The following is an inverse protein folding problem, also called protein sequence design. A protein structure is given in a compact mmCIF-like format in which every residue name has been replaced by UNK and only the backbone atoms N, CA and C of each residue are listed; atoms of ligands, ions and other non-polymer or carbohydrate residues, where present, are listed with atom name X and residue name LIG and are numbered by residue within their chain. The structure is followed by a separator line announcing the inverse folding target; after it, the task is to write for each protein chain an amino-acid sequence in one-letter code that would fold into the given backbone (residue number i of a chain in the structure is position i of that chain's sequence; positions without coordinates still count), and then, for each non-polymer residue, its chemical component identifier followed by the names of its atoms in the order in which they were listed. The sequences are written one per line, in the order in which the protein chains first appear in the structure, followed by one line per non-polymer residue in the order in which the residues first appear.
data_IF_462307420289
#
_entry.id   IF_462307420289
#
_cell.length_a   1.000
_cell.length_b   1.000
_cell.length_c   1.000
_cell.angle_alpha   90.00
_cell.angle_beta   90.00
_cell.angle_gamma   90.00
#
_symmetry.space_group_name_H-M   'P 1'
#
loop_
_entity.id
_entity.type
_entity.pdbx_description
1 polymer ?
#
# COMPACT_ATOMS: atom_id res chain seq x y z
N UNK A 1 -29.31 -11.76 -66.60
CA UNK A 1 -30.31 -10.47 -66.64
C UNK A 1 -29.10 -9.15 -67.94
N UNK A 2 -28.94 -8.99 -68.40
CA UNK A 2 -28.52 -8.46 -69.57
C UNK A 2 -29.07 -7.00 -69.22
N UNK A 3 -28.51 -6.03 -68.71
CA UNK A 3 -28.76 -4.46 -68.10
C UNK A 3 -28.38 -3.76 -69.66
N UNK A 4 -30.30 -3.47 -70.02
CA UNK A 4 -30.12 -2.68 -71.74
C UNK A 4 -29.62 -1.25 -70.89
N UNK A 5 -28.15 -0.89 -71.54
CA UNK A 5 -27.53 -0.20 -71.52
C UNK A 5 -28.43 1.01 -72.55
N UNK A 6 -28.30 2.25 -71.90
CA UNK A 6 -29.25 3.17 -72.99
C UNK A 6 -27.90 3.88 -73.88
N UNK A 7 -27.88 3.76 -75.12
CA UNK A 7 -27.31 3.64 -75.75
C UNK A 7 -27.45 5.37 -76.69
N UNK A 8 -26.41 6.83 -75.95
CA UNK A 8 -26.86 7.61 -76.62
C UNK A 8 -26.59 7.71 -78.07
N UNK A 9 -26.73 9.18 -78.60
CA UNK A 9 -26.47 9.24 -80.05
C UNK A 9 -24.84 9.28 -80.28
N UNK A 10 -24.45 9.59 -79.18
CA UNK A 10 -22.32 9.58 -79.24
C UNK A 10 -21.88 8.42 -79.68
N UNK A 11 -22.76 7.30 -78.49
CA UNK A 11 -22.50 5.63 -78.59
C UNK A 11 -22.61 5.24 -80.21
N UNK A 12 -23.49 5.49 -81.03
CA UNK A 12 -24.07 5.18 -82.03
C UNK A 12 -22.99 5.42 -83.33
N UNK A 13 -21.82 7.11 -82.71
CA UNK A 13 -21.57 7.66 -83.93
C UNK A 13 -20.21 7.12 -84.08
N UNK A 14 -19.67 6.92 -82.64
CA UNK A 14 -18.50 5.69 -82.17
C UNK A 14 -18.45 4.28 -82.79
N UNK A 15 -19.39 3.75 -82.58
CA UNK A 15 -19.67 2.48 -82.79
C UNK A 15 -19.21 2.10 -84.57
N UNK A 16 -20.14 3.48 -85.63
CA UNK A 16 -20.18 3.64 -86.46
C UNK A 16 -18.82 4.41 -87.25
N UNK A 17 -18.32 4.87 -86.68
CA UNK A 17 -16.77 5.00 -86.84
C UNK A 17 -15.94 3.70 -87.07
N UNK A 18 -16.40 3.02 -85.64
CA UNK A 18 -14.97 1.56 -85.26
C UNK A 18 -15.46 0.92 -86.57
N UNK A 19 -16.40 0.82 -87.03
CA UNK A 19 -17.33 -0.49 -87.95
C UNK A 19 -16.55 0.19 -89.20
N UNK A 20 -16.63 1.32 -89.66
CA UNK A 20 -16.36 1.43 -91.33
C UNK A 20 -15.27 2.40 -91.54
N UNK A 21 -14.37 2.68 -89.93
CA UNK A 21 -13.04 2.85 -90.22
C UNK A 21 -12.37 4.64 -90.61
N UNK A 22 -13.20 5.07 -91.32
CA UNK A 22 -13.10 6.18 -92.10
C UNK A 22 -15.00 6.59 -92.32
N UNK A 23 -15.79 7.61 -92.22
CA UNK A 23 -16.77 7.88 -92.40
C UNK A 23 -16.48 9.99 -92.58
N UNK A 24 -17.51 10.52 -93.85
CA UNK A 24 -17.18 11.73 -93.70
C UNK A 24 -18.81 12.10 -93.12
N UNK A 25 -18.72 13.20 -92.50
CA UNK A 25 -19.79 13.94 -91.90
C UNK A 25 -20.94 13.60 -92.12
N UNK A 26 -21.18 13.82 -93.25
CA UNK A 26 -22.24 13.84 -94.14
C UNK A 26 -23.13 12.73 -94.28
N UNK A 27 -22.17 11.16 -94.21
CA UNK A 27 -22.69 9.90 -94.15
C UNK A 27 -22.76 9.84 -92.71
N UNK A 28 -22.12 10.32 -91.83
CA UNK A 28 -22.34 10.26 -90.15
C UNK A 28 -24.26 10.64 -90.07
N UNK A 29 -24.27 12.05 -90.46
CA UNK A 29 -25.76 12.68 -90.50
C UNK A 29 -26.69 11.85 -90.82
N UNK A 30 -26.70 11.07 -92.39
CA UNK A 30 -27.38 10.57 -93.24
C UNK A 30 -27.68 8.99 -92.21
N UNK A 31 -26.48 8.74 -91.27
CA UNK A 31 -26.59 6.96 -90.80
C UNK A 31 -27.60 7.29 -89.30
N UNK A 32 -27.28 8.16 -88.79
CA UNK A 32 -27.48 8.64 -87.39
C UNK A 32 -29.05 9.88 -87.66
N UNK A 33 -29.50 10.02 -88.40
CA UNK A 33 -30.92 10.31 -88.62
C UNK A 33 -30.80 12.12 -88.06
N UNK A 34 -29.85 12.55 -88.10
CA UNK A 34 -29.13 13.95 -87.11
C UNK A 34 -28.27 14.89 -88.09
N UNK A 35 -28.28 16.17 -87.74
CA UNK A 35 -28.06 17.36 -88.52
C UNK A 35 -26.83 17.22 -88.35
N UNK A 36 -25.90 17.83 -89.39
CA UNK A 36 -24.37 17.99 -89.89
C UNK A 36 -23.48 18.95 -89.01
N UNK A 37 -24.73 19.60 -88.23
CA UNK A 37 -23.57 20.65 -87.16
C UNK A 37 -23.71 19.62 -85.38
N UNK A 38 -24.69 18.34 -85.40
CA UNK A 38 -24.99 18.15 -84.35
C UNK A 38 -24.05 16.78 -84.51
N UNK A 39 -24.04 16.11 -85.62
CA UNK A 39 -22.59 15.13 -85.52
C UNK A 39 -21.62 15.67 -85.67
N UNK A 40 -21.00 16.99 -85.87
CA UNK A 40 -19.89 17.91 -85.95
C UNK A 40 -19.45 18.25 -84.02
N UNK A 41 -20.31 18.59 -83.17
CA UNK A 41 -20.30 18.86 -81.86
C UNK A 41 -19.95 17.22 -81.30
N UNK A 42 -20.07 16.33 -81.55
CA UNK A 42 -20.24 15.28 -81.09
C UNK A 42 -18.87 14.59 -81.57
N UNK A 43 -18.52 15.01 -83.24
CA UNK A 43 -16.98 14.78 -83.39
C UNK A 43 -16.22 15.37 -82.74
N UNK A 44 -16.58 16.39 -82.63
CA UNK A 44 -15.33 17.57 -82.09
C UNK A 44 -15.25 17.46 -80.27
N UNK A 45 -16.28 16.85 -79.87
CA UNK A 45 -16.16 16.16 -78.30
C UNK A 45 -15.80 14.77 -78.46
N UNK A 46 -15.79 14.23 -79.42
CA UNK A 46 -15.14 12.66 -79.61
C UNK A 46 -13.23 12.97 -79.55
N UNK A 47 -13.18 13.99 -80.22
CA UNK A 47 -11.83 14.20 -80.99
C UNK A 47 -11.13 14.97 -79.51
N UNK A 48 -11.66 15.81 -78.47
CA UNK A 48 -11.41 16.36 -77.46
C UNK A 48 -11.28 15.54 -76.15
N UNK A 49 -12.04 14.03 -76.30
CA UNK A 49 -11.83 12.67 -76.03
C UNK A 49 -10.84 11.96 -76.17
N UNK A 50 -10.41 12.26 -77.51
CA UNK A 50 -9.22 11.48 -77.82
C UNK A 50 -9.73 10.07 -78.36
N UNK A 51 -10.77 9.74 -78.69
CA UNK A 51 -11.33 8.86 -79.23
C UNK A 51 -11.89 8.80 -80.66
N UNK A 52 -11.92 9.47 -81.51
CA UNK A 52 -11.52 9.64 -83.12
C UNK A 52 -11.15 11.05 -83.22
N UNK A 53 -9.99 10.81 -84.59
CA UNK A 53 -9.80 12.01 -85.38
C UNK A 53 -10.53 12.59 -86.64
N UNK A 54 -10.47 13.98 -86.40
CA UNK A 54 -11.31 14.85 -87.44
C UNK A 54 -10.24 14.93 -88.67
N UNK A 55 -10.21 14.27 -89.83
CA UNK A 55 -9.23 14.28 -91.29
C UNK A 55 -10.23 15.50 -92.14
N UNK A 56 -9.92 16.87 -92.19
CA UNK A 56 -10.10 17.11 -93.25
C UNK A 56 -9.27 16.78 -94.79
N UNK A 57 -10.02 16.47 -95.56
CA UNK A 57 -9.45 16.54 -97.43
C UNK A 57 -10.29 17.38 -97.88
N UNK A 58 -9.42 17.72 -98.91
CA UNK A 58 -9.88 18.70 -100.05
C UNK A 58 -11.30 19.84 -98.90
N UNK A 59 -12.82 19.92 -99.32
CA UNK A 59 -14.05 20.23 -99.15
C UNK A 59 -14.26 19.64 -98.57
N UNK A 60 -14.28 18.28 -97.65
CA UNK A 60 -14.96 17.17 -96.85
C UNK A 60 -14.54 16.83 -95.40
N UNK A 61 -15.19 16.90 -94.48
CA UNK A 61 -14.24 16.21 -92.92
C UNK A 61 -14.89 15.02 -92.88
N UNK A 62 -13.83 14.25 -92.53
CA UNK A 62 -13.73 12.56 -92.34
C UNK A 62 -13.60 12.20 -90.70
N UNK A 63 -14.54 11.76 -90.51
CA UNK A 63 -14.45 11.06 -88.96
C UNK A 63 -13.82 9.57 -89.10
N UNK A 64 -11.85 9.31 -88.22
CA UNK A 64 -11.18 8.62 -88.97
C UNK A 64 -11.24 7.97 -87.31
N UNK A 65 -11.35 6.71 -86.98
CA UNK A 65 -10.95 6.35 -86.14
C UNK A 65 -9.27 6.49 -85.58
N UNK A 66 -9.20 7.12 -84.44
CA UNK A 66 -8.12 7.35 -83.62
C UNK A 66 -7.27 6.16 -83.18
N UNK A 67 -6.52 5.34 -84.08
CA UNK A 67 -5.49 4.58 -83.70
C UNK A 67 -4.39 4.74 -82.70
N UNK A 68 -4.36 5.03 -81.38
CA UNK A 68 -3.52 5.51 -80.58
C UNK A 68 -1.80 5.36 -81.21
N UNK A 69 -1.59 6.12 -81.72
CA UNK A 69 -0.15 6.16 -82.24
C UNK A 69 1.01 5.28 -81.30
N UNK A 70 1.61 4.12 -81.58
CA UNK A 70 2.10 3.39 -80.86
C UNK A 70 3.51 4.69 -79.59
N UNK A 71 3.50 5.35 -80.16
CA UNK A 71 3.99 6.78 -79.28
C UNK A 71 3.42 7.47 -78.06
N UNK A 72 2.42 7.28 -78.31
CA UNK A 72 1.43 7.96 -77.39
C UNK A 72 1.30 6.80 -76.32
N UNK A 73 0.91 5.46 -76.50
CA UNK A 73 0.81 4.35 -76.17
C UNK A 73 2.06 4.24 -74.73
N UNK A 74 3.15 4.16 -75.83
CA UNK A 74 4.82 4.32 -74.79
C UNK A 74 4.64 5.20 -73.65
N UNK A 75 4.00 6.60 -74.43
CA UNK A 75 4.75 7.76 -73.57
C UNK A 75 3.57 7.57 -72.43
N UNK A 76 2.62 7.10 -72.11
CA UNK A 76 1.19 6.68 -71.25
C UNK A 76 1.63 5.76 -70.25
N UNK A 77 2.28 4.61 -71.24
CA UNK A 77 2.81 3.30 -70.24
C UNK A 77 3.98 3.84 -69.36
N UNK A 78 4.79 4.69 -69.94
CA UNK A 78 5.98 5.35 -69.37
C UNK A 78 5.50 5.46 -68.19
N UNK A 79 4.57 6.92 -68.33
CA UNK A 79 4.24 7.87 -67.39
C UNK A 79 3.53 7.11 -66.23
N UNK A 80 2.51 5.53 -66.42
CA UNK A 80 2.51 4.87 -65.36
C UNK A 80 3.06 3.65 -64.79
N UNK A 81 4.24 3.59 -65.69
CA UNK A 81 5.23 2.83 -65.00
C UNK A 81 6.25 3.52 -64.22
N UNK A 82 6.16 4.83 -64.50
CA UNK A 82 7.03 5.79 -63.15
C UNK A 82 6.07 5.82 -62.55
N UNK A 83 4.75 6.12 -62.42
CA UNK A 83 3.91 6.54 -61.26
C UNK A 83 3.97 5.12 -60.27
N UNK A 84 3.76 3.61 -60.98
CA UNK A 84 4.16 2.66 -60.30
C UNK A 84 4.82 2.77 -59.60
N UNK A 85 6.54 2.82 -59.99
CA UNK A 85 7.45 2.47 -59.56
C UNK A 85 7.65 3.14 -58.09
N UNK A 86 6.95 4.61 -58.73
CA UNK A 86 7.17 6.01 -57.19
C UNK A 86 6.04 5.26 -56.17
N UNK A 87 4.74 4.64 -56.39
CA UNK A 87 3.73 4.26 -55.62
C UNK A 87 4.56 2.82 -54.52
N UNK A 88 5.05 2.06 -55.74
CA UNK A 88 5.77 0.82 -54.94
C UNK A 88 6.91 0.80 -54.06
N UNK A 89 7.93 1.71 -54.51
CA UNK A 89 8.83 2.39 -53.30
C UNK A 89 8.45 3.02 -52.36
N UNK A 90 7.10 3.83 -52.22
CA UNK A 90 6.71 4.87 -50.86
C UNK A 90 5.85 2.97 -50.37
N UNK A 91 5.39 2.53 -50.94
CA UNK A 91 4.77 1.10 -50.36
C UNK A 91 5.99 0.48 -49.89
N UNK A 92 6.63 0.53 -50.34
CA UNK A 92 7.92 -0.49 -49.51
C UNK A 92 8.50 0.42 -48.41
N UNK A 93 8.85 1.36 -48.56
CA UNK A 93 9.39 2.21 -47.50
C UNK A 93 8.10 2.50 -46.00
N UNK A 94 7.34 2.37 -46.25
CA UNK A 94 6.15 2.55 -45.60
C UNK A 94 6.31 1.06 -44.29
N UNK A 95 6.37 -0.30 -45.21
CA UNK A 95 6.49 -1.76 -44.54
C UNK A 95 7.56 -1.77 -44.10
N UNK A 96 9.24 -0.84 -44.46
CA UNK A 96 9.88 -0.83 -43.42
C UNK A 96 10.04 -0.06 -42.19
N UNK A 97 9.45 1.58 -42.86
CA UNK A 97 9.11 1.58 -41.37
C UNK A 97 8.35 1.29 -40.34
N UNK A 98 7.36 -0.02 -40.55
CA UNK A 98 6.41 -0.26 -39.79
C UNK A 98 7.01 -1.61 -39.35
N UNK A 99 8.08 -2.30 -40.09
CA UNK A 99 8.69 -3.32 -39.24
C UNK A 99 9.78 -2.76 -38.21
N UNK A 100 10.25 -1.73 -38.63
CA UNK A 100 11.34 -1.33 -37.19
C UNK A 100 10.27 -1.14 -36.33
N UNK A 101 9.07 -0.40 -35.74
CA UNK A 101 8.27 -0.11 -35.41
C UNK A 101 7.74 -1.23 -34.44
N UNK A 102 7.48 -1.88 -35.30
CA UNK A 102 7.11 -3.63 -34.77
C UNK A 102 7.95 -4.37 -34.16
N UNK A 103 9.37 -3.85 -34.55
CA UNK A 103 9.97 -4.60 -33.54
C UNK A 103 10.59 -3.50 -32.40
N UNK A 104 10.24 -2.56 -32.57
CA UNK A 104 10.65 -1.68 -31.08
C UNK A 104 9.28 -1.96 -30.18
N UNK A 105 8.08 -2.03 -30.66
CA UNK A 105 7.80 -2.33 -29.81
C UNK A 105 7.62 -3.74 -29.25
N UNK A 106 7.66 -4.89 -30.30
CA UNK A 106 8.09 -6.51 -29.22
C UNK A 106 9.17 -6.01 -28.53
N UNK A 107 10.30 -5.23 -28.26
CA UNK A 107 11.27 -5.07 -27.21
C UNK A 107 10.54 -4.33 -26.23
N UNK A 108 9.56 -3.36 -26.29
CA UNK A 108 9.03 -2.74 -25.11
C UNK A 108 7.96 -3.58 -24.45
N UNK A 109 7.45 -4.44 -25.39
CA UNK A 109 6.59 -5.59 -24.90
C UNK A 109 7.13 -6.84 -23.92
N UNK A 110 8.39 -7.12 -24.09
CA UNK A 110 9.21 -7.66 -23.54
C UNK A 110 9.82 -7.31 -21.75
N UNK A 111 10.10 -5.73 -22.04
CA UNK A 111 10.51 -4.81 -21.18
C UNK A 111 9.49 -4.99 -20.04
N UNK A 112 7.75 -4.63 -20.62
CA UNK A 112 6.56 -4.28 -19.55
C UNK A 112 6.70 -5.86 -19.11
N UNK A 113 6.84 -6.74 -19.50
CA UNK A 113 6.52 -7.86 -18.72
C UNK A 113 7.68 -8.72 -18.49
N UNK A 114 9.14 -8.07 -18.38
CA UNK A 114 9.73 -8.65 -17.24
C UNK A 114 10.05 -7.81 -15.93
N UNK A 115 9.24 -6.52 -16.55
CA UNK A 115 8.89 -5.13 -15.12
C UNK A 115 7.34 -5.52 -14.14
N UNK A 116 6.55 -6.67 -15.16
CA UNK A 116 5.36 -7.05 -14.80
C UNK A 116 5.82 -7.99 -13.47
N UNK A 117 6.69 -8.83 -14.19
CA UNK A 117 7.00 -10.11 -13.28
C UNK A 117 8.26 -9.79 -12.17
N UNK A 118 8.45 -8.91 -12.03
CA UNK A 118 9.48 -8.25 -10.79
C UNK A 118 8.63 -7.43 -10.28
N UNK A 119 8.06 -6.89 -10.33
CA UNK A 119 7.03 -6.23 -9.31
C UNK A 119 5.65 -7.22 -8.89
N UNK A 120 5.52 -8.27 -9.42
CA UNK A 120 4.79 -9.28 -9.06
C UNK A 120 5.24 -10.14 -8.06
N UNK A 121 6.55 -10.04 -7.96
CA UNK A 121 7.16 -10.63 -6.99
C UNK A 121 7.66 -9.58 -5.33
N UNK A 122 7.96 -8.42 -5.79
CA UNK A 122 7.77 -7.77 -4.86
C UNK A 122 6.25 -7.38 -4.20
N UNK A 123 5.42 -7.50 -5.10
CA UNK A 123 4.09 -7.01 -4.59
C UNK A 123 3.73 -8.71 -3.68
N UNK A 124 4.17 -9.34 -3.71
CA UNK A 124 3.64 -11.17 -3.06
C UNK A 124 4.38 -10.79 -1.76
N UNK A 125 6.10 -10.33 -1.69
CA UNK A 125 6.85 -9.82 -0.61
C UNK A 125 5.81 -8.76 0.56
N UNK A 126 5.63 -7.87 -0.30
CA UNK A 126 5.00 -6.78 0.18
C UNK A 126 3.57 -7.17 0.98
N UNK A 127 2.47 -8.04 0.28
CA UNK A 127 1.64 -9.16 1.03
C UNK A 127 1.53 -9.51 1.96
N UNK A 128 2.67 -10.58 2.02
CA UNK A 128 2.97 -11.51 2.81
C UNK A 128 3.74 -10.74 4.21
N UNK A 129 4.33 -9.36 4.06
CA UNK A 129 4.62 -8.43 4.98
C UNK A 129 3.49 -7.95 5.91
N UNK A 130 2.51 -7.68 4.80
CA UNK A 130 1.30 -7.28 5.69
C UNK A 130 0.86 -7.65 6.31
N UNK A 131 1.07 -9.16 6.19
CA UNK A 131 -0.08 -10.68 7.26
C UNK A 131 0.75 -10.52 8.36
N UNK A 132 1.80 -10.42 8.05
CA UNK A 132 2.34 -10.74 9.45
C UNK A 132 2.41 -9.37 10.32
N UNK A 133 2.38 -8.14 9.75
CA UNK A 133 1.77 -6.63 10.50
C UNK A 133 0.52 -7.04 11.01
N UNK A 134 -0.19 -8.20 10.31
CA UNK A 134 -1.90 -7.79 10.93
C UNK A 134 -1.71 -9.15 11.74
N UNK A 135 -1.50 -9.99 11.89
CA UNK A 135 -1.14 -10.98 13.12
C UNK A 135 -0.54 -10.24 14.00
N UNK A 136 0.86 -9.05 13.95
CA UNK A 136 1.15 -8.37 15.05
C UNK A 136 -0.12 -7.34 15.74
N UNK A 137 -0.49 -7.01 14.81
CA UNK A 137 -1.62 -6.26 15.33
C UNK A 137 -2.73 -6.73 15.98
N UNK A 138 -2.87 -7.63 15.86
CA UNK A 138 -3.99 -8.41 16.29
C UNK A 138 -3.91 -9.34 18.23
N UNK A 139 -2.40 -9.67 17.65
CA UNK A 139 -1.36 -9.94 18.78
C UNK A 139 -1.21 -8.74 20.08
N UNK A 140 -1.12 -7.66 19.19
CA UNK A 140 -0.93 -6.56 20.43
C UNK A 140 -2.45 -6.20 21.32
N UNK A 141 -3.82 -6.77 20.28
CA UNK A 141 -5.00 -6.11 20.61
C UNK A 141 -5.40 -6.94 21.96
N UNK A 142 -4.84 -7.97 21.98
CA UNK A 142 -4.54 -9.06 22.74
C UNK A 142 -4.07 -8.72 23.92
N UNK A 143 -2.68 -8.91 23.91
CA UNK A 143 -1.71 -8.25 24.95
C UNK A 143 -2.52 -6.75 25.56
N UNK A 144 -2.87 -6.04 25.26
CA UNK A 144 -3.56 -5.02 25.45
C UNK A 144 -4.56 -4.82 26.17
N UNK A 145 -5.72 -6.11 25.84
CA UNK A 145 -6.15 -6.55 26.80
C UNK A 145 -6.11 -7.31 28.16
N UNK A 146 -5.17 -8.12 27.95
CA UNK A 146 -4.59 -8.30 29.10
C UNK A 146 -3.87 -7.46 30.08
N UNK A 147 -3.08 -6.67 29.37
CA UNK A 147 -2.67 -5.66 30.79
C UNK A 147 -4.11 -4.87 31.13
N UNK A 148 -5.23 -4.58 30.82
CA UNK A 148 -5.96 -3.82 31.50
C UNK A 148 -6.61 -4.61 32.18
N UNK A 149 -6.42 -6.03 31.93
CA UNK A 149 -7.67 -7.09 32.86
C UNK A 149 -6.35 -7.00 34.13
N UNK A 150 -5.02 -7.64 34.11
CA UNK A 150 -4.48 -7.44 35.03
C UNK A 150 -4.17 -6.52 36.06
N UNK A 151 -4.23 -5.12 34.91
CA UNK A 151 -4.41 -3.69 36.10
C UNK A 151 -5.91 -3.72 36.70
N UNK A 152 -6.62 -3.92 36.43
CA UNK A 152 -8.08 -4.42 37.59
C UNK A 152 -7.70 -5.14 38.51
N UNK A 153 -7.36 -6.79 38.30
CA UNK A 153 -7.20 -7.67 39.53
C UNK A 153 -5.83 -7.15 40.11
N UNK A 154 -5.16 -6.34 40.11
CA UNK A 154 -4.05 -5.49 40.72
C UNK A 154 -4.98 -4.67 41.66
N UNK A 155 -5.63 -3.85 40.45
CA UNK A 155 -6.37 -2.78 41.60
C UNK A 155 -7.04 -3.54 42.66
N UNK A 156 -8.15 -4.13 42.26
CA UNK A 156 -9.02 -5.21 43.61
C UNK A 156 -7.96 -5.76 45.01
N UNK A 157 -7.01 -6.36 44.03
CA UNK A 157 -6.05 -6.61 45.37
C UNK A 157 -5.27 -5.94 46.10
N UNK A 158 -5.08 -4.61 45.79
CA UNK A 158 -4.64 -3.34 46.38
C UNK A 158 -5.55 -3.37 47.10
N UNK A 159 -6.73 -2.65 46.61
CA UNK A 159 -7.94 -2.63 47.98
C UNK A 159 -7.92 -3.73 48.86
N UNK A 160 -8.32 -5.01 48.71
CA UNK A 160 -8.62 -5.96 49.68
C UNK A 160 -7.47 -5.85 50.29
N UNK A 161 -5.78 -5.63 50.11
CA UNK A 161 -4.74 -5.55 51.08
C UNK A 161 -4.96 -4.44 52.04
N UNK A 162 -5.31 -3.12 51.40
CA UNK A 162 -5.61 -2.05 52.04
C UNK A 162 -6.54 -2.47 53.20
N UNK A 163 -8.11 -3.06 52.80
CA UNK A 163 -8.69 -3.12 53.99
C UNK A 163 -8.26 -4.19 55.00
N UNK A 164 -7.27 -5.16 54.79
CA UNK A 164 -6.75 -6.00 55.90
C UNK A 164 -5.86 -4.76 56.51
N UNK A 165 -4.69 -4.10 55.72
CA UNK A 165 -3.98 -3.21 56.85
C UNK A 165 -4.81 -2.32 57.54
N UNK A 166 -5.77 -2.01 56.97
CA UNK A 166 -6.80 -0.94 58.16
C UNK A 166 -7.74 -1.35 59.62
N UNK A 167 -7.55 -2.85 59.54
CA UNK A 167 -8.32 -3.27 60.10
C UNK A 167 -7.53 -4.13 61.06
N UNK A 168 -5.93 -4.60 60.41
CA UNK A 168 -4.98 -5.14 61.67
C UNK A 168 -5.07 -3.51 62.50
N UNK A 169 -4.85 -2.45 61.64
CA UNK A 169 -4.13 -1.23 62.49
C UNK A 169 -5.00 -0.57 63.69
N UNK A 170 -6.58 -1.25 63.17
CA UNK A 170 -7.79 -0.74 64.18
C UNK A 170 -7.53 -1.60 65.56
N UNK A 171 -7.16 -3.00 65.08
CA UNK A 171 -6.55 -3.80 66.35
C UNK A 171 -6.03 -3.67 66.95
N UNK A 172 -4.30 -3.27 65.93
CA UNK A 172 -3.14 -2.96 67.03
C UNK A 172 -3.47 -1.71 68.00
N UNK A 173 -4.75 -1.02 67.87
CA UNK A 173 -4.55 0.24 68.07
C UNK A 173 -5.38 -0.08 69.77
N UNK A 174 -6.86 -0.46 69.69
CA UNK A 174 -7.28 -1.16 70.91
C UNK A 174 -6.36 -1.88 71.54
N UNK A 175 -5.26 -2.74 71.17
CA UNK A 175 -4.64 -3.20 71.85
C UNK A 175 -3.86 -2.35 72.79
N UNK A 176 -2.82 -1.33 72.13
CA UNK A 176 -2.35 -0.26 72.88
C UNK A 176 -2.95 0.15 73.98
N UNK A 177 -4.12 0.56 73.51
CA UNK A 177 -5.26 1.29 74.35
C UNK A 177 -5.80 0.38 75.32
N UNK A 178 -5.77 -0.90 75.34
CA UNK A 178 -6.52 -1.73 76.36
C UNK A 178 -4.49 -1.83 77.52
N UNK A 179 -3.75 -2.15 77.02
CA UNK A 179 -2.61 -2.22 77.51
C UNK A 179 -2.08 -0.58 78.41
N UNK A 180 -2.16 0.33 78.08
CA UNK A 180 -2.29 1.46 78.66
C UNK A 180 -3.18 1.96 79.75
N UNK A 181 -4.38 1.50 79.70
CA UNK A 181 -5.75 1.13 80.91
C UNK A 181 -5.22 0.02 81.65
N UNK A 182 -4.64 -1.35 81.53
CA UNK A 182 -4.06 -1.95 82.51
C UNK A 182 -2.84 -1.33 83.47
N UNK A 183 -1.85 -0.38 82.63
CA UNK A 183 -0.85 -0.06 83.24
C UNK A 183 -1.37 0.55 84.05
N UNK A 184 -2.25 1.65 83.45
CA UNK A 184 -2.72 2.73 84.84
C UNK A 184 -3.19 2.36 85.94
N UNK A 185 -3.84 1.26 85.75
CA UNK A 185 -4.41 0.25 87.19
C UNK A 185 -3.53 -0.40 87.53
N UNK A 186 -1.97 -1.04 87.22
CA UNK A 186 -1.26 -1.29 88.09
C UNK A 186 -0.51 -0.02 88.65
N UNK A 187 -0.46 0.64 88.19
CA UNK A 187 0.15 2.04 88.48
C UNK A 187 -0.51 2.83 90.04
N UNK A 188 -1.94 2.42 89.94
CA UNK A 188 -2.80 2.52 90.81
C UNK A 188 -2.87 1.61 92.26
N UNK A 189 -2.45 0.19 91.75
CA UNK A 189 -2.39 -0.75 92.88
C UNK A 189 -0.97 -0.26 93.53
N UNK A 190 -0.29 -0.17 92.88
CA UNK A 190 1.11 -0.09 93.27
C UNK A 190 1.07 0.89 94.14
N UNK A 191 0.62 1.99 94.11
CA UNK A 191 0.33 3.35 95.02
C UNK A 191 -0.49 3.00 96.47
N UNK A 192 -1.64 2.19 96.28
CA UNK A 192 -2.49 1.06 97.16
C UNK A 192 -1.11 0.23 97.79
N UNK A 193 -0.93 -0.62 97.32
CA UNK A 193 0.46 -1.07 98.04
C UNK A 193 1.31 -0.61 98.63
N UNK A 194 1.68 0.71 98.50
CA UNK A 194 3.16 1.20 98.98
C UNK A 194 2.27 1.82 100.17
N UNK A 195 1.08 2.21 100.54
CA UNK A 195 0.28 2.91 101.31
C UNK A 195 0.19 1.87 102.21
N UNK A 196 -0.17 0.70 102.11
CA UNK A 196 -0.59 -1.26 102.58
C UNK A 196 0.63 -1.41 103.38
N UNK A 197 2.07 -1.20 102.61
CA UNK A 197 3.48 -1.44 102.88
C UNK A 197 3.55 -0.42 104.48
N UNK A 198 3.57 0.93 103.98
CA UNK A 198 3.51 1.69 105.32
C UNK A 198 2.69 1.40 106.40
N UNK A 199 1.58 1.14 105.81
CA UNK A 199 0.82 0.56 107.26
C UNK A 199 0.67 -0.42 108.37
N UNK A 200 1.31 -1.29 107.53
CA UNK A 200 1.92 -2.47 107.81
C UNK A 200 3.38 -2.23 108.82
N UNK A 201 3.99 -1.92 108.07
CA UNK A 201 5.63 -1.08 108.69
C UNK A 201 4.71 -0.13 110.14
N UNK A 202 3.83 0.43 109.86
CA UNK A 202 3.52 0.99 111.23
C UNK A 202 2.99 -0.19 112.27
N UNK A 203 2.19 -0.86 111.54
CA UNK A 203 1.86 -1.78 113.01
C UNK A 203 2.86 -2.91 113.48
N UNK A 204 3.74 -3.02 112.35
CA UNK A 204 4.99 -3.59 112.48
C UNK A 204 5.88 -2.95 114.03
N UNK A 205 6.02 -1.72 113.87
CA UNK A 205 6.50 -0.92 114.89
C UNK A 205 5.96 -0.54 116.17
N UNK A 206 4.11 -0.75 115.99
CA UNK A 206 3.74 -1.20 117.19
C UNK A 206 3.53 -2.41 117.80
N UNK A 207 3.56 -3.39 116.85
CA UNK A 207 3.90 -4.82 117.66
C UNK A 207 5.24 -4.89 118.08
N UNK A 208 6.50 -3.99 117.43
CA UNK A 208 7.93 -4.45 118.21
C UNK A 208 7.63 -3.16 119.33
N UNK A 209 6.81 -2.37 119.64
CA UNK A 209 6.44 -1.66 120.71
C UNK A 209 5.99 -2.29 121.22
N UNK A 210 4.65 -3.07 121.20
CA UNK A 210 3.90 -4.36 122.33
C UNK A 210 4.79 -5.31 122.59
N UNK A 211 5.84 -5.59 121.82
CA UNK A 211 6.57 -6.91 122.13
C UNK A 211 7.87 -6.13 122.63
N UNK A 212 7.95 -4.48 122.77
CA UNK A 212 8.84 -4.06 124.16
C UNK A 212 8.13 -4.40 125.44
N UNK A 213 7.03 -3.85 125.22
CA UNK A 213 6.33 -3.94 126.65
C UNK A 213 6.19 -4.98 127.12
N UNK A 214 5.69 -6.04 126.26
CA UNK A 214 5.99 -7.49 126.83
C UNK A 214 7.06 -7.72 127.05
N UNK A 215 8.03 -7.35 126.58
CA UNK A 215 10.10 -7.25 127.10
C UNK A 215 9.94 -7.06 128.40
N UNK A 216 9.14 -5.90 128.50
CA UNK A 216 9.31 -4.68 129.86
C UNK A 216 8.25 -6.07 130.90
N UNK A 217 7.65 -6.39 130.11
CA UNK A 217 6.48 -7.48 131.06
C UNK A 217 7.61 -8.72 131.41
N UNK A 218 8.10 -9.19 130.22
CA UNK A 218 9.19 -10.10 130.11
C UNK A 218 10.49 -10.43 130.48
N UNK A 219 11.05 -9.04 131.09
CA UNK A 219 11.65 -8.52 131.96
C UNK A 219 11.55 -8.67 133.76
N UNK A 220 10.11 -8.87 133.83
CA UNK A 220 9.36 -9.59 134.81
C UNK A 220 9.34 -10.87 134.63
N UNK A 221 10.12 -11.91 133.35
CA UNK A 221 9.89 -13.16 133.53
C UNK A 221 11.41 -13.23 132.67
N UNK A 222 12.32 -13.42 133.40
CA UNK A 222 13.67 -13.35 133.03
C UNK A 222 14.39 -14.17 132.88
N UNK A 223 13.59 -15.42 132.00
CA UNK A 223 13.97 -16.97 132.37
C UNK A 223 14.12 -18.04 130.53
N UNK A 224 13.79 -17.07 129.49
CA UNK A 224 13.28 -17.85 128.43
C UNK A 224 14.65 -17.47 126.67
N UNK A 225 15.59 -16.68 127.53
CA UNK A 225 16.90 -16.69 127.21
C UNK A 225 17.71 -17.31 126.35
N UNK A 226 17.64 -18.38 126.20
CA UNK A 226 18.22 -20.26 125.97
C UNK A 226 18.09 -20.71 124.65
N UNK A 227 16.86 -20.16 123.62
CA UNK A 227 16.61 -21.31 122.81
C UNK A 227 16.93 -20.67 121.04
N UNK A 228 17.08 -19.55 121.01
CA UNK A 228 17.17 -19.44 119.94
C UNK A 228 18.34 -18.84 119.06
N UNK A 229 19.64 -19.43 119.52
CA UNK A 229 20.87 -19.61 118.83
C UNK A 229 21.63 -20.52 118.01
N UNK A 230 19.95 -21.08 117.11
CA UNK A 230 20.05 -21.82 116.32
C UNK A 230 19.15 -21.69 115.00
N UNK A 231 19.16 -20.82 114.87
CA UNK A 231 17.99 -20.01 113.38
C UNK A 231 18.83 -19.42 112.68
N UNK A 232 20.02 -18.72 112.87
CA UNK A 232 20.70 -17.85 111.89
C UNK A 232 21.32 -18.44 110.58
N UNK A 233 21.35 -19.50 110.91
CA UNK A 233 22.49 -20.22 109.59
C UNK A 233 21.01 -20.59 108.56
N UNK A 234 20.15 -20.08 107.98
CA UNK A 234 19.19 -20.29 106.82
C UNK A 234 18.77 -19.19 106.27
N UNK A 235 19.18 -17.99 106.12
CA UNK A 235 19.15 -16.56 105.13
C UNK A 235 20.34 -16.56 104.73
N UNK A 236 21.26 -17.19 104.40
CA UNK A 236 22.22 -16.47 103.31
C UNK A 236 21.94 -17.35 102.41
N UNK A 237 21.17 -17.97 101.93
CA UNK A 237 20.82 -18.47 100.74
C UNK A 237 19.44 -18.65 99.70
N UNK A 238 19.04 -16.99 100.02
CA UNK A 238 17.76 -16.53 98.71
C UNK A 238 18.20 -15.13 98.65
N UNK A 239 19.20 -14.30 98.62
CA UNK A 239 19.97 -13.20 98.25
C UNK A 239 20.66 -13.59 96.95
N UNK A 240 20.65 -14.65 96.54
CA UNK A 240 21.89 -15.22 95.13
C UNK A 240 21.11 -14.95 93.67
N UNK A 241 19.86 -15.23 93.83
CA UNK A 241 19.44 -15.26 92.47
C UNK A 241 18.79 -14.22 91.38
N UNK A 242 18.58 -13.84 92.71
CA UNK A 242 17.91 -12.29 92.18
C UNK A 242 18.43 -11.24 91.18
N UNK A 243 19.77 -11.29 91.22
CA UNK A 243 20.77 -10.04 90.57
C UNK A 243 21.26 -10.21 89.10
N UNK A 244 20.85 -11.93 88.67
CA UNK A 244 21.51 -12.33 87.13
C UNK A 244 19.80 -12.23 85.95
N UNK A 245 19.26 -11.53 86.22
CA UNK A 245 17.91 -11.77 85.39
C UNK A 245 17.76 -10.11 84.99
N UNK A 246 18.48 -8.93 85.55
CA UNK A 246 18.14 -7.95 85.00
C UNK A 246 19.46 -7.20 84.45
N UNK A 247 20.80 -8.17 84.14
CA UNK A 247 21.66 -7.49 83.65
C UNK A 247 21.45 -8.24 81.88
N UNK A 248 20.52 -9.31 81.29
CA UNK A 248 20.57 -9.53 80.24
C UNK A 248 19.77 -9.17 79.33
N UNK A 249 18.94 -8.27 79.60
CA UNK A 249 17.79 -7.51 78.95
C UNK A 249 18.15 -6.07 78.26
N UNK A 250 19.05 -5.28 79.06
CA UNK A 250 19.28 -3.92 78.68
C UNK A 250 20.97 -3.86 77.62
N UNK A 251 21.37 -5.20 77.61
CA UNK A 251 22.23 -5.12 76.56
C UNK A 251 22.11 -5.43 74.93
N UNK A 252 21.04 -5.79 74.92
CA UNK A 252 20.30 -6.12 73.66
C UNK A 252 19.59 -5.27 72.47
N UNK A 253 19.37 -4.01 72.98
CA UNK A 253 18.39 -2.92 72.26
C UNK A 253 19.34 -1.75 72.25
N UNK A 254 20.36 -1.52 72.41
CA UNK A 254 21.52 -0.09 72.51
C UNK A 254 22.71 -0.50 70.95
N UNK A 255 22.60 -1.48 70.13
CA UNK A 255 23.74 -1.45 69.41
C UNK A 255 23.36 -1.67 68.49
N UNK A 256 22.17 -2.02 67.89
CA UNK A 256 21.54 -2.14 66.46
C UNK A 256 20.37 -1.97 65.85
N UNK A 257 20.02 -0.94 66.13
CA UNK A 257 18.94 -0.19 65.73
C UNK A 257 18.80 0.99 65.32
N UNK A 258 19.93 1.80 64.66
CA UNK A 258 20.10 3.20 64.37
C UNK A 258 20.52 2.75 62.78
N UNK A 259 21.01 1.28 62.03
CA UNK A 259 20.77 1.81 60.51
C UNK A 259 19.98 0.78 59.73
N UNK A 260 18.74 0.67 60.37
CA UNK A 260 17.52 0.19 59.36
C UNK A 260 16.49 1.60 58.82
N UNK A 261 16.46 2.44 59.14
CA UNK A 261 15.54 3.58 58.42
C UNK A 261 16.37 3.94 57.28
N UNK A 262 17.00 3.02 56.76
CA UNK A 262 18.22 3.57 55.99
C UNK A 262 18.14 2.73 54.63
N UNK A 263 17.53 1.94 54.69
CA UNK A 263 16.84 0.80 53.69
C UNK A 263 15.74 1.27 52.83
N UNK A 264 14.72 1.76 53.51
CA UNK A 264 13.29 2.48 52.66
C UNK A 264 14.08 3.15 51.38
N UNK A 265 14.75 4.41 51.89
CA UNK A 265 15.01 5.19 50.60
C UNK A 265 15.43 5.04 49.28
N UNK A 266 16.18 3.63 49.68
CA UNK A 266 17.36 3.36 48.48
C UNK A 266 16.50 2.13 47.23
N UNK A 267 14.80 2.17 47.75
CA UNK A 267 14.19 1.36 47.28
C UNK A 267 13.10 1.81 46.31
N UNK A 268 13.00 2.97 46.54
CA UNK A 268 12.39 3.62 45.80
C UNK A 268 12.50 4.42 44.05
N UNK A 269 13.83 4.98 44.30
CA UNK A 269 14.86 5.58 43.19
C UNK A 269 14.86 4.63 41.68
N UNK A 270 14.87 3.22 42.09
CA UNK A 270 14.73 2.05 41.48
C UNK A 270 13.80 1.84 40.61
N UNK A 271 12.69 2.35 41.12
CA UNK A 271 11.14 2.09 40.91
C UNK A 271 10.45 3.16 39.60
N UNK A 272 11.11 4.43 40.09
CA UNK A 272 10.87 5.38 38.91
C UNK A 272 11.74 5.53 37.99
N UNK A 273 13.09 4.88 38.08
CA UNK A 273 14.22 5.10 36.97
C UNK A 273 13.98 3.85 35.74
N UNK A 274 12.93 2.76 35.76
CA UNK A 274 12.55 1.60 34.77
C UNK A 274 11.42 1.96 34.59
N UNK A 275 10.56 3.14 35.14
CA UNK A 275 9.51 4.00 34.14
C UNK A 275 9.66 4.36 33.42
N UNK A 276 10.54 5.33 33.00
CA UNK A 276 11.22 6.53 32.44
C UNK A 276 11.85 5.89 30.85
N UNK A 277 12.57 4.61 31.39
CA UNK A 277 13.39 4.54 30.59
C UNK A 277 12.74 3.52 29.24
N UNK A 278 11.42 3.07 29.91
CA UNK A 278 10.15 2.44 29.01
C UNK A 278 9.42 3.35 28.64
N UNK A 279 9.13 4.34 29.40
CA UNK A 279 8.20 5.13 28.34
C UNK A 279 9.12 5.95 27.47
N UNK A 280 10.22 6.37 27.70
CA UNK A 280 10.96 6.79 26.32
C UNK A 280 11.40 6.16 25.08
N UNK A 281 11.47 4.59 25.57
CA UNK A 281 11.43 3.78 24.15
C UNK A 281 9.86 3.49 23.79
N UNK A 282 8.95 3.95 24.74
CA UNK A 282 7.43 3.51 23.86
C UNK A 282 6.98 4.64 23.08
N UNK A 283 7.49 6.00 23.96
CA UNK A 283 7.40 7.11 22.85
C UNK A 283 8.33 7.49 22.08
N UNK A 284 9.33 7.28 21.32
CA UNK A 284 10.13 7.23 20.28
C UNK A 284 9.69 5.77 19.58
N UNK A 285 9.50 4.47 19.85
CA UNK A 285 8.01 4.14 19.08
C UNK A 285 6.81 4.02 18.64
N UNK A 286 6.41 5.11 19.58
CA UNK A 286 4.92 5.69 18.84
C UNK A 286 5.42 6.51 17.71
N UNK A 287 6.16 7.41 18.07
CA UNK A 287 6.83 8.41 16.91
C UNK A 287 7.46 7.98 15.90
N UNK A 288 7.92 6.78 15.67
CA UNK A 288 8.14 5.93 14.61
C UNK A 288 7.22 5.73 13.78
N UNK A 289 6.25 4.57 14.78
CA UNK A 289 5.21 4.26 14.53
C UNK A 289 4.07 5.15 13.59
N UNK A 290 3.80 6.37 14.10
CA UNK A 290 3.20 7.19 13.67
C UNK A 290 4.30 7.84 12.23
N UNK A 291 5.41 7.78 12.21
CA UNK A 291 5.88 8.20 11.11
C UNK A 291 5.74 7.31 9.93
N UNK A 292 5.44 5.91 10.22
CA UNK A 292 5.17 4.68 9.04
C UNK A 292 3.97 4.86 9.37
N UNK A 293 3.49 5.10 9.78
CA UNK A 293 1.37 5.34 9.17
C UNK A 293 1.35 6.29 8.22
N UNK A 294 2.11 7.74 8.71
CA UNK A 294 2.08 8.50 7.44
C UNK A 294 2.67 8.31 6.32
N UNK A 295 4.03 7.48 6.33
CA UNK A 295 4.64 6.46 5.63
C UNK A 295 3.77 5.55 4.99
N UNK A 296 2.93 4.91 5.40
CA UNK A 296 2.43 3.74 4.52
C UNK A 296 1.25 4.49 4.20
N UNK A 297 0.79 5.19 4.54
CA UNK A 297 -0.67 5.83 3.24
C UNK A 297 0.16 6.27 2.81
N UNK A 298 0.56 7.21 2.32
CA UNK A 298 1.87 7.87 0.96
C UNK A 298 2.72 6.68 0.42
N UNK A 299 2.59 5.84 0.61
CA UNK A 299 3.38 4.68 -0.09
C UNK A 299 1.85 3.67 -0.56
N UNK A 300 0.62 3.84 0.28
CA UNK A 300 -0.44 3.00 -0.49
C UNK A 300 -1.00 4.28 -1.50
N UNK A 301 -0.89 5.52 -1.24
CA UNK A 301 -1.32 5.97 -2.47
C UNK A 301 0.04 6.30 -4.19
N UNK A 302 0.47 5.98 -3.80
CA UNK A 302 1.81 5.51 -4.54
C UNK A 302 1.43 4.51 -5.01
N UNK A 303 1.40 2.90 -4.36
CA UNK A 303 1.30 2.03 -4.78
C UNK A 303 -0.14 2.22 -5.32
N UNK A 304 -1.13 2.67 -5.38
CA UNK A 304 -2.29 2.59 -6.21
C UNK A 304 -1.98 3.67 -7.56
N UNK A 305 -1.58 4.95 -7.63
CA UNK A 305 -0.94 5.53 -8.53
C UNK A 305 -0.42 4.86 -9.69
N UNK A 306 0.68 4.03 -9.20
CA UNK A 306 1.29 3.37 -9.54
C UNK A 306 0.60 1.71 -10.66
N UNK A 307 -0.39 1.31 -9.70
CA UNK A 307 -1.30 0.62 -10.55
C UNK A 307 -2.33 0.73 -11.45
N UNK A 308 -2.91 1.87 -11.34
CA UNK A 308 -3.42 2.74 -12.13
C UNK A 308 -2.68 2.67 -13.45
N UNK A 309 -1.30 3.29 -13.32
CA UNK A 309 -0.71 3.79 -14.42
C UNK A 309 -0.58 2.25 -15.17
N UNK A 310 -0.08 0.83 -14.10
CA UNK A 310 0.35 0.09 -15.01
C UNK A 310 -0.93 -0.53 -15.56
N UNK A 311 -2.60 -0.22 -15.31
CA UNK A 311 -3.50 -0.52 -15.99
C UNK A 311 -3.27 0.08 -17.36
N UNK A 312 -3.56 1.41 -17.24
CA UNK A 312 -3.54 1.99 -18.10
C UNK A 312 -1.99 1.25 -19.87
N UNK A 313 -1.11 1.20 -19.02
CA UNK A 313 0.39 0.63 -19.71
C UNK A 313 -0.34 -0.83 -20.31
N UNK A 314 -1.23 -1.67 -19.33
CA UNK A 314 -1.45 -3.19 -19.92
C UNK A 314 -2.32 -2.92 -21.25
N UNK A 315 -3.51 -2.18 -20.93
CA UNK A 315 -4.28 -1.81 -22.20
C UNK A 315 -4.06 -1.12 -23.63
N UNK A 316 -2.87 0.13 -23.03
CA UNK A 316 -2.18 0.35 -24.39
C UNK A 316 -1.12 -0.53 -25.24
N UNK A 317 -0.40 -1.85 -24.16
CA UNK A 317 -0.14 -2.48 -25.08
C UNK A 317 -1.05 -3.94 -25.62
N UNK A 318 -2.44 -4.39 -25.39
CA UNK A 318 -3.36 -5.06 -25.66
C UNK A 318 -3.99 -4.02 -27.10
N UNK A 319 -4.22 -2.78 -26.88
CA UNK A 319 -4.74 -1.87 -28.18
C UNK A 319 -3.52 -2.27 -29.29
N UNK A 320 -2.05 -2.04 -28.78
CA UNK A 320 -0.83 -1.94 -29.65
C UNK A 320 -1.18 -3.29 -30.67
N UNK A 321 -1.21 -4.11 -29.62
CA UNK A 321 -1.41 -5.47 -30.28
C UNK A 321 -2.24 -6.30 -31.78
N UNK A 322 -3.60 -5.13 -30.79
CA UNK A 322 -4.61 -5.56 -31.91
C UNK A 322 -4.13 -4.69 -33.19
N UNK A 323 -4.18 -3.13 -32.87
CA UNK A 323 -3.88 -2.33 -34.16
C UNK A 323 -2.23 -3.09 -34.77
N UNK A 324 -1.54 -3.67 -34.58
CA UNK A 324 -0.27 -4.14 -35.21
C UNK A 324 -0.73 -5.17 -36.26
N UNK A 325 -2.02 -6.10 -35.64
CA UNK A 325 -2.52 -7.52 -36.35
C UNK A 325 -3.16 -6.73 -37.49
N UNK A 326 -3.87 -6.00 -37.00
CA UNK A 326 -5.18 -5.32 -38.00
C UNK A 326 -4.09 -4.33 -39.09
N UNK A 327 -3.27 -4.30 -39.24
CA UNK A 327 -2.49 -2.95 -39.81
C UNK A 327 -1.57 -4.05 -40.47
N UNK A 328 -1.07 -4.96 -40.14
CA UNK A 328 0.10 -6.65 -40.98
C UNK A 328 -1.19 -7.19 -42.11
N UNK A 329 -2.13 -7.31 -41.77
CA UNK A 329 -3.09 -7.94 -42.25
C UNK A 329 -3.51 -6.87 -43.86
N UNK A 330 -3.82 -5.78 -43.45
CA UNK A 330 -4.21 -4.04 -44.91
C UNK A 330 -2.63 -4.14 -45.41
N UNK A 331 -1.76 -4.23 -44.62
CA UNK A 331 -0.57 -4.48 -45.34
C UNK A 331 -0.21 -5.49 -46.34
N UNK A 332 -0.41 -7.13 -46.25
CA UNK A 332 -0.29 -8.47 -46.81
C UNK A 332 -1.32 -7.98 -48.01
N UNK A 333 -3.09 -7.32 -47.67
CA UNK A 333 -3.84 -6.84 -49.11
C UNK A 333 -2.97 -6.30 -49.49
N UNK A 334 -2.32 -4.74 -49.04
CA UNK A 334 -1.83 -3.90 -50.38
C UNK A 334 -0.65 -4.50 -50.92
N UNK A 335 -0.07 -5.35 -50.48
CA UNK A 335 0.98 -6.08 -51.06
C UNK A 335 0.58 -7.01 -52.48
N UNK A 336 -0.62 -7.86 -51.78
CA UNK A 336 -1.16 -8.39 -52.45
C UNK A 336 -1.88 -7.83 -53.79
N UNK A 337 -2.59 -6.84 -53.06
CA UNK A 337 -3.20 -6.16 -54.73
C UNK A 337 -2.44 -5.31 -55.86
N UNK A 338 -1.35 -4.96 -55.30
CA UNK A 338 0.17 -4.36 -55.42
C UNK A 338 0.59 -5.41 -56.88
N UNK A 339 0.61 -6.87 -56.24
CA UNK A 339 1.01 -7.62 -57.06
C UNK A 339 0.06 -8.22 -58.11
N UNK A 340 -0.90 -8.28 -57.95
CA UNK A 340 -2.12 -8.30 -58.29
C UNK A 340 -2.08 -7.45 -59.91
N UNK A 341 -1.59 -6.19 -59.61
CA UNK A 341 -1.81 -5.23 -60.38
C UNK A 341 -0.86 -5.38 -61.38
N UNK A 342 0.28 -6.09 -61.09
CA UNK A 342 1.21 -6.29 -62.30
C UNK A 342 0.96 -7.61 -63.41
N UNK A 343 -0.45 -8.29 -63.10
CA UNK A 343 -0.55 -9.30 -63.77
C UNK A 343 -1.82 -8.99 -64.61
N UNK A 344 -2.55 -7.86 -64.32
CA UNK A 344 -3.32 -7.12 -65.00
C UNK A 344 -3.59 -5.77 -66.05
N UNK A 345 -2.06 -5.39 -66.22
CA UNK A 345 -1.72 -4.10 -67.41
C UNK A 345 -1.99 -4.41 -68.39
N UNK A 346 -2.75 -5.36 -69.20
CA UNK A 346 -3.25 -5.72 -70.66
C UNK A 346 -4.80 -5.24 -70.54
N UNK A 347 -5.47 -4.86 -69.80
CA UNK A 347 -6.72 -4.10 -69.42
C UNK A 347 -6.99 -2.81 -69.70
N UNK A 348 -8.11 -2.55 -70.17
CA UNK A 348 -8.20 -1.01 -69.81
C UNK A 348 -8.03 0.07 -68.66
N UNK A 349 -9.34 -0.72 -67.86
CA UNK A 349 -9.24 -0.44 -66.53
C UNK A 349 -8.32 0.02 -65.77
N UNK A 350 -6.96 0.20 -65.83
CA UNK A 350 -5.64 1.04 -65.17
C UNK A 350 -6.38 2.10 -64.04
N UNK A 351 -6.67 3.05 -64.59
CA UNK A 351 -7.11 3.98 -64.01
C UNK A 351 -7.68 3.76 -62.44
N UNK A 352 -8.62 2.83 -62.82
CA UNK A 352 -9.79 2.53 -61.62
C UNK A 352 -8.81 1.69 -60.88
N UNK A 353 -7.88 0.80 -60.68
CA UNK A 353 -7.49 -0.29 -60.57
C UNK A 353 -6.07 0.89 -59.03
N UNK A 354 -5.65 2.30 -59.84
CA UNK A 354 -4.47 3.01 -59.22
C UNK A 354 -5.44 3.61 -58.45
N UNK A 355 -6.94 4.10 -58.38
CA UNK A 355 -6.97 4.57 -57.61
C UNK A 355 -7.61 4.06 -56.39
N UNK A 356 -8.17 2.87 -56.56
CA UNK A 356 -8.32 1.66 -55.31
C UNK A 356 -7.18 1.62 -54.69
N UNK A 357 -5.92 1.36 -55.34
CA UNK A 357 -5.00 1.45 -54.62
C UNK A 357 -4.72 2.47 -53.73
N UNK A 358 -4.27 3.84 -54.25
CA UNK A 358 -4.03 5.08 -53.40
C UNK A 358 -5.16 5.33 -52.45
N UNK A 359 -6.26 4.96 -52.05
CA UNK A 359 -7.49 5.08 -51.25
C UNK A 359 -7.06 3.78 -50.39
N UNK A 360 -6.78 2.58 -50.71
CA UNK A 360 -6.67 1.93 -49.53
C UNK A 360 -4.85 2.26 -48.74
N UNK A 361 -4.36 2.70 -49.59
CA UNK A 361 -2.80 2.84 -49.11
C UNK A 361 -3.60 4.25 -48.17
N UNK A 362 -4.09 5.40 -48.46
CA UNK A 362 -4.19 6.38 -47.06
C UNK A 362 -4.70 5.91 -46.34
N UNK A 363 -5.68 4.86 -46.27
CA UNK A 363 -6.31 4.47 -44.94
C UNK A 363 -5.41 3.51 -44.52
N UNK A 364 -4.44 3.35 -44.55
CA UNK A 364 -3.37 2.41 -44.20
C UNK A 364 -2.45 3.37 -43.48
N UNK A 365 -1.91 4.31 -43.81
CA UNK A 365 -1.30 5.54 -43.67
C UNK A 365 -2.26 5.78 -42.12
N UNK A 366 -3.46 6.04 -42.41
CA UNK A 366 -3.85 6.91 -41.16
C UNK A 366 -3.87 5.72 -40.28
N UNK A 367 -4.03 4.45 -40.01
CA UNK A 367 -3.97 3.63 -39.13
C UNK A 367 -2.48 3.46 -38.77
N UNK A 368 -1.49 3.95 -39.88
CA UNK A 368 -0.03 3.40 -39.17
C UNK A 368 0.10 4.79 -38.26
N UNK A 369 0.20 6.07 -38.53
CA UNK A 369 -0.02 7.07 -38.07
C UNK A 369 -0.03 7.26 -36.61
N UNK A 370 -1.73 6.90 -36.03
CA UNK A 370 -2.44 6.28 -35.06
C UNK A 370 -1.69 5.27 -34.39
N UNK A 371 -0.81 4.16 -34.41
CA UNK A 371 -0.19 3.10 -34.30
C UNK A 371 1.07 3.85 -33.59
N UNK A 372 1.55 4.96 -34.59
CA UNK A 372 2.75 5.39 -33.92
C UNK A 372 2.93 6.36 -33.22
N UNK A 373 1.59 7.24 -32.60
CA UNK A 373 1.26 8.04 -31.75
C UNK A 373 0.95 7.43 -30.70
N UNK A 374 0.45 6.14 -31.08
CA UNK A 374 0.22 5.13 -29.70
C UNK A 374 1.27 4.66 -28.91
N UNK A 375 2.44 4.06 -29.32
CA UNK A 375 3.87 4.04 -29.38
C UNK A 375 4.63 5.11 -28.88
N UNK A 376 4.50 6.32 -29.07
CA UNK A 376 5.04 7.65 -28.54
C UNK A 376 4.33 7.78 -27.01
N UNK A 377 2.99 7.52 -27.15
CA UNK A 377 1.71 8.04 -25.21
C UNK A 377 2.61 6.54 -24.92
N UNK A 378 3.03 5.17 -25.15
CA UNK A 378 2.94 4.33 -24.18
C UNK A 378 4.61 4.12 -23.50
N UNK A 379 5.59 4.82 -24.74
CA UNK A 379 7.15 4.98 -24.33
C UNK A 379 7.12 6.31 -23.58
N UNK A 380 6.04 7.05 -23.41
CA UNK A 380 6.19 8.69 -22.58
C UNK A 380 5.68 8.21 -21.03
N UNK A 381 4.83 6.85 -21.00
CA UNK A 381 4.34 6.08 -19.31
C UNK A 381 5.10 5.72 -18.93
N UNK A 382 6.31 4.75 -19.65
CA UNK A 382 7.38 4.14 -19.53
C UNK A 382 8.23 4.94 -19.20
N UNK A 383 8.65 6.14 -19.96
CA UNK A 383 10.03 6.56 -19.48
C UNK A 383 10.08 8.42 -18.45
N UNK A 384 8.39 8.78 -17.58
CA UNK A 384 8.54 9.63 -17.12
C UNK A 384 8.81 8.63 -15.56
N UNK A 385 10.05 8.39 -15.00
CA UNK A 385 10.24 7.38 -14.00
C UNK A 385 9.47 8.79 -13.03
#
# INVERSE_FOLDING_TARGET
MAEKSIETGVDKLLELVEGKKRLSLNEAADFLGVSIPVVQEWADFLEDEGMISVEYKLSKTYLCERRLNKKEVEKKTKEYSSKKDAFTRKVEQAIASMQKESEGFEKLKEEVKKLNNAIGSDVEQVREQLQELKHYEELKKNIDKDIIQQKLEYQQMLENIHHQVASQRKKYEALVDEIESEKAKIEEAKVEFSYLEKREENIRKRVDALNQIVKSVGTKISEQKNSIKASITRINTVLGEAEQLHKDITNKMKTELEPVIKVADEKEEKILAVQDSILKKIMERKKSIEKYKLESIQAAEDFKAFFEKKSKIHELVISLDKEKAEIEKGMQELINKARGFTLSLKSEDVRGYVKDLQEKFSEFEKKRNSFVKKIGELTEHISKK
#
